data_IF_372986560536
#
_entry.id   IF_372986560536
#
_cell.length_a   1.000
_cell.length_b   1.000
_cell.length_c   1.000
_cell.angle_alpha   90.00
_cell.angle_beta   90.00
_cell.angle_gamma   90.00
#
_symmetry.space_group_name_H-M   'P 1'
#
loop_
_entity.id
_entity.type
_entity.pdbx_description
1 polymer ?
#
# COMPACT_ATOMS: atom_id res chain seq x y z
N UNK A 1 1.79 6.79 12.97
CA UNK A 1 2.29 5.72 13.76
C UNK A 1 3.40 4.99 13.83
N UNK A 2 4.06 4.87 12.55
CA UNK A 2 5.01 4.15 12.33
C UNK A 2 6.19 4.52 13.56
N UNK A 3 6.50 5.34 13.75
CA UNK A 3 7.64 6.57 14.23
C UNK A 3 7.40 5.94 15.95
N UNK A 4 5.87 5.92 16.80
CA UNK A 4 5.74 5.50 17.47
C UNK A 4 5.58 3.85 17.94
N UNK A 5 5.46 3.23 16.87
CA UNK A 5 5.35 1.61 17.12
C UNK A 5 6.77 1.07 17.09
N UNK A 6 7.32 1.06 16.16
CA UNK A 6 8.73 0.75 16.11
C UNK A 6 9.89 1.68 16.81
N UNK A 7 10.70 1.59 17.65
CA UNK A 7 11.67 1.81 18.48
C UNK A 7 12.85 2.63 18.04
N UNK A 8 13.28 1.50 16.78
CA UNK A 8 14.32 1.56 15.74
C UNK A 8 14.41 2.01 14.71
N UNK A 9 13.00 3.09 15.04
CA UNK A 9 12.55 3.41 13.46
C UNK A 9 13.91 4.82 13.10
N UNK A 10 13.59 4.66 11.65
CA UNK A 10 15.30 5.61 11.22
C UNK A 10 14.38 7.22 10.98
N UNK A 11 13.61 7.63 11.35
CA UNK A 11 12.62 8.77 11.07
C UNK A 11 11.65 8.53 10.20
N UNK A 12 11.42 9.52 9.28
CA UNK A 12 10.28 9.54 8.45
C UNK A 12 10.95 8.85 6.62
N UNK A 13 12.50 8.74 6.89
CA UNK A 13 13.10 7.72 5.63
C UNK A 13 13.62 6.43 6.20
N UNK A 14 12.90 6.15 6.82
CA UNK A 14 13.42 4.50 7.74
C UNK A 14 13.06 3.54 6.13
N UNK A 15 13.74 2.87 5.77
CA UNK A 15 13.68 2.13 4.49
C UNK A 15 12.34 0.75 4.65
N UNK A 16 12.06 0.67 5.95
CA UNK A 16 10.50 -0.11 6.56
C UNK A 16 9.34 0.53 5.99
N UNK A 17 9.23 2.02 5.76
CA UNK A 17 8.42 2.71 6.14
C UNK A 17 8.31 3.25 4.59
N UNK A 18 9.45 3.58 4.27
CA UNK A 18 9.43 4.06 2.47
C UNK A 18 10.67 3.18 2.07
N UNK A 19 10.16 2.37 1.60
CA UNK A 19 11.38 1.39 0.80
C UNK A 19 11.99 2.49 -0.28
N UNK A 20 13.81 2.63 -0.15
CA UNK A 20 14.44 2.77 -1.04
C UNK A 20 13.95 2.42 -2.54
N UNK A 21 14.61 3.25 -3.73
CA UNK A 21 13.66 2.95 -4.89
C UNK A 21 15.26 1.50 -5.44
N UNK A 22 16.27 1.21 -5.06
CA UNK A 22 16.99 0.31 -4.93
C UNK A 22 16.64 -1.10 -4.51
N UNK A 23 15.81 -1.15 -3.03
CA UNK A 23 15.01 -1.83 -2.76
C UNK A 23 13.75 -2.70 -3.54
N UNK A 24 13.32 -1.63 -3.90
CA UNK A 24 11.87 -1.94 -4.96
C UNK A 24 12.01 -2.55 -6.47
N UNK A 25 13.81 -2.47 -6.59
CA UNK A 25 14.08 -3.42 -7.61
C UNK A 25 14.45 -4.81 -7.55
N UNK A 26 14.52 -5.52 -6.53
CA UNK A 26 14.57 -6.88 -5.72
C UNK A 26 13.16 -7.37 -5.72
N UNK A 27 12.06 -6.70 -5.70
CA UNK A 27 10.52 -7.62 -5.41
C UNK A 27 10.55 -8.81 -6.06
N UNK A 28 10.57 -9.43 -5.62
CA UNK A 28 10.95 -11.11 -5.94
C UNK A 28 9.72 -11.32 -7.14
N UNK A 29 8.44 -10.56 -6.45
CA UNK A 29 7.16 -10.95 -7.22
C UNK A 29 6.89 -10.39 -8.38
N UNK A 30 6.50 -11.04 -9.56
CA UNK A 30 6.26 -10.44 -10.78
C UNK A 30 5.39 -9.62 -11.02
N UNK A 31 4.15 -9.51 -9.92
CA UNK A 31 2.78 -8.88 -9.85
C UNK A 31 2.11 -8.26 -8.77
N UNK A 32 2.08 -7.36 -8.74
CA UNK A 32 1.92 -6.12 -7.54
C UNK A 32 0.34 -5.67 -8.18
N UNK A 33 -0.59 -5.87 -6.94
CA UNK A 33 -1.63 -5.29 -7.57
C UNK A 33 -2.11 -4.15 -5.90
N UNK A 34 -2.14 -3.10 -6.56
CA UNK A 34 -1.89 -2.33 -5.12
C UNK A 34 -3.37 -1.67 -5.30
N UNK A 35 -4.55 -1.42 -4.48
CA UNK A 35 -6.07 -1.17 -4.36
C UNK A 35 -5.96 -0.02 -2.91
N UNK A 36 -6.63 0.95 -3.23
CA UNK A 36 -6.27 2.35 -3.03
C UNK A 36 -7.48 2.66 -3.03
N UNK A 37 -8.18 3.66 -1.67
CA UNK A 37 -9.40 3.75 -1.58
C UNK A 37 -9.56 5.24 -1.56
N UNK A 38 -10.48 6.43 -2.02
CA UNK A 38 -10.20 7.53 -2.66
C UNK A 38 -10.05 8.63 -1.50
N UNK A 39 -11.15 8.36 -0.27
CA UNK A 39 -10.78 9.29 0.89
C UNK A 39 -9.89 8.77 2.24
N UNK A 40 -9.57 7.77 1.25
CA UNK A 40 -8.34 7.03 2.37
C UNK A 40 -7.24 8.25 2.77
N UNK A 41 -6.49 8.72 3.86
CA UNK A 41 -5.41 9.99 3.98
C UNK A 41 -4.17 9.21 3.47
N UNK A 42 -3.93 7.83 3.22
CA UNK A 42 -2.84 7.17 2.81
C UNK A 42 -3.22 6.70 1.56
N UNK A 43 -4.21 6.90 0.63
CA UNK A 43 -4.17 7.07 -0.79
C UNK A 43 -2.29 7.21 -1.42
N UNK A 44 -2.63 8.71 -1.17
CA UNK A 44 -1.05 9.56 -2.10
C UNK A 44 0.23 8.30 -1.59
N UNK A 45 0.21 7.77 -0.37
CA UNK A 45 1.33 6.92 -0.58
C UNK A 45 1.12 5.31 -1.15
N UNK A 46 -0.14 5.33 -1.50
CA UNK A 46 -0.34 3.92 -2.47
C UNK A 46 0.38 4.31 -3.56
N UNK A 47 -0.59 5.51 -4.46
CA UNK A 47 -0.16 6.15 -5.67
C UNK A 47 1.29 5.84 -5.79
N UNK A 48 1.84 6.94 -4.74
CA UNK A 48 3.51 6.99 -4.70
C UNK A 48 4.66 5.64 -4.87
N UNK A 49 4.09 4.77 -4.30
CA UNK A 49 4.29 3.26 -4.36
C UNK A 49 4.65 3.05 -5.82
N UNK A 50 3.23 3.25 -6.52
CA UNK A 50 3.31 2.47 -8.10
C UNK A 50 3.99 3.30 -8.84
N UNK A 51 4.08 4.68 -8.26
CA UNK A 51 5.15 5.30 -9.11
C UNK A 51 6.53 4.94 -9.04
N UNK A 52 6.88 4.66 -8.08
CA UNK A 52 8.20 3.84 -7.63
C UNK A 52 8.77 2.65 -8.32
N UNK A 53 7.65 1.84 -7.96
CA UNK A 53 7.63 0.73 -8.65
C UNK A 53 7.91 0.82 -10.27
N UNK A 54 7.15 1.87 -11.13
CA UNK A 54 7.26 2.07 -12.65
C UNK A 54 8.61 2.96 -12.96
N UNK A 55 9.17 3.65 -12.20
CA UNK A 55 10.32 3.98 -12.75
C UNK A 55 11.13 3.65 -11.83
N UNK A 56 11.50 2.94 -10.72
CA UNK A 56 12.35 1.57 -10.12
C UNK A 56 12.92 0.72 -11.63
N UNK A 57 13.95 0.29 -11.40
CA UNK A 57 14.36 -0.82 -12.18
C UNK A 57 13.46 -2.45 -12.10
N UNK A 58 12.74 -2.22 -11.32
CA UNK A 58 11.89 -3.42 -10.88
C UNK A 58 11.35 -3.70 -12.40
N UNK A 59 10.95 -5.42 -12.93
CA UNK A 59 10.62 -5.86 -14.25
C UNK A 59 9.08 -6.16 -13.78
N UNK A 60 8.53 -6.07 -12.82
CA UNK A 60 7.39 -7.23 -12.61
C UNK A 60 6.09 -5.85 -13.54
N UNK A 61 5.17 -6.41 -13.04
CA UNK A 61 3.93 -5.70 -13.51
C UNK A 61 3.25 -5.14 -12.47
N UNK A 62 2.79 -4.09 -11.97
CA UNK A 62 2.26 -3.25 -11.44
C UNK A 62 0.83 -2.86 -11.87
N UNK A 63 -0.63 -3.18 -11.50
CA UNK A 63 -1.99 -2.35 -11.33
C UNK A 63 -2.60 -1.65 -10.08
N UNK A 64 -3.18 -0.70 -10.51
CA UNK A 64 -3.66 0.21 -9.70
C UNK A 64 -5.25 -0.06 -9.98
N UNK A 65 -6.10 0.41 -8.60
CA UNK A 65 -6.85 0.77 -8.76
C UNK A 65 -7.45 1.43 -7.61
N UNK A 66 -8.55 2.69 -7.60
CA UNK A 66 -8.73 3.46 -7.10
C UNK A 66 -10.46 3.04 -6.66
N UNK A 67 -10.91 2.97 -5.63
CA UNK A 67 -12.25 3.05 -5.11
C UNK A 67 -13.02 4.31 -4.90
N UNK A 68 -13.83 4.73 -5.37
CA UNK A 68 -14.23 5.75 -5.26
C UNK A 68 -15.31 6.14 -3.87
N UNK A 69 -15.25 7.06 -3.27
CA UNK A 69 -16.15 7.32 -2.09
C UNK A 69 -16.24 5.90 -0.72
N UNK A 70 -14.74 5.82 -0.86
CA UNK A 70 -14.29 4.54 0.32
C UNK A 70 -13.03 5.66 1.31
N UNK A 71 -13.33 4.92 2.41
CA UNK A 71 -11.99 5.12 3.53
C UNK A 71 -11.49 3.90 3.68
N UNK A 72 -10.60 4.43 4.48
CA UNK A 72 -9.79 3.36 5.29
C UNK A 72 -9.94 2.31 6.14
N UNK A 73 -9.87 0.97 5.18
CA UNK A 73 -9.76 -0.49 5.73
C UNK A 73 -11.67 -0.81 5.49
N UNK A 74 -12.08 -0.21 4.25
CA UNK A 74 -13.53 -0.23 3.84
C UNK A 74 -13.75 -2.01 3.32
N UNK A 75 -12.52 -2.14 2.71
CA UNK A 75 -12.77 -3.79 2.64
C UNK A 75 -12.81 -4.78 4.10
N UNK A 76 -11.92 -4.76 5.23
CA UNK A 76 -12.33 -5.14 6.41
C UNK A 76 -14.18 -5.07 6.68
N UNK A 77 -14.45 -3.92 6.90
CA UNK A 77 -15.73 -3.65 6.98
C UNK A 77 -16.98 -4.43 6.30
N UNK A 78 -16.67 -4.39 4.82
CA UNK A 78 -17.20 -5.12 3.87
C UNK A 78 -17.14 -6.23 4.23
N UNK A 79 -16.45 -7.07 4.49
CA UNK A 79 -15.94 -8.34 5.04
C UNK A 79 -16.76 -8.91 6.09
N UNK A 80 -17.08 -8.03 7.29
CA UNK A 80 -17.50 -8.34 8.54
C UNK A 80 -18.91 -8.61 8.26
N UNK A 81 -19.60 -7.21 7.05
CA UNK A 81 -21.10 -7.27 6.84
C UNK A 81 -21.66 -8.72 6.01
N UNK A 82 -20.45 -8.99 5.04
CA UNK A 82 -20.98 -9.99 4.16
C UNK A 82 -20.82 -11.90 5.01
N UNK A 83 -20.34 -11.82 6.61
CA UNK A 83 -20.16 -12.89 7.25
C UNK A 83 -21.31 -12.85 8.25
N UNK A 84 -21.94 -11.54 8.56
CA UNK A 84 -23.26 -11.62 9.52
C UNK A 84 -24.26 -11.73 8.80
N UNK A 85 -24.67 -11.97 7.54
CA UNK A 85 -25.59 -12.44 6.26
C UNK A 85 -25.51 -13.67 6.01
N UNK A 86 -24.47 -14.58 6.70
CA UNK A 86 -24.33 -16.02 6.34
C UNK A 86 -24.83 -16.93 7.33
N UNK A 87 -24.78 -16.59 8.40
CA UNK A 87 -24.98 -17.30 9.44
C UNK A 87 -27.09 -16.88 9.99
#
# INVERSE_FOLDING_TARGET
>A
MWLYINKENEGLQDRRLKPAAEDLMWIGCERVLVIVAEEDHLNGVGRSYVGELKKGGWKGCVEMTQNLGKYHGFEIERGRTMKKHRE
#
